data_IF_277369323197
#
_entry.id   IF_277369323197
#
_cell.length_a   1.000
_cell.length_b   1.000
_cell.length_c   1.000
_cell.angle_alpha   90.00
_cell.angle_beta   90.00
_cell.angle_gamma   90.00
#
_symmetry.space_group_name_H-M   'P 1'
#
loop_
_entity.id
_entity.type
_entity.pdbx_description
1 polymer ?
#
# COMPACT_ATOMS: atom_id res chain seq x y z
N UNK A 1 -38.56 27.19 -5.42
CA UNK A 1 -37.00 26.43 -5.81
C UNK A 1 -36.71 25.69 -4.06
N UNK A 2 -36.61 24.84 -4.43
CA UNK A 2 -35.98 23.91 -3.21
C UNK A 2 -34.32 24.25 -3.50
N UNK A 3 -33.72 24.74 -2.38
CA UNK A 3 -32.36 25.35 -2.24
C UNK A 3 -32.01 23.84 -2.02
N UNK A 4 -30.93 23.02 -2.88
CA UNK A 4 -30.30 21.72 -2.92
C UNK A 4 -29.26 22.19 -1.64
N UNK A 5 -29.78 21.11 -0.42
CA UNK A 5 -28.94 21.16 0.99
C UNK A 5 -27.35 21.34 -0.28
N UNK A 6 -26.47 21.89 -0.46
CA UNK A 6 -24.85 21.19 -0.30
C UNK A 6 -24.77 20.30 0.32
N UNK A 7 -24.78 19.72 0.67
CA UNK A 7 -24.72 18.21 1.21
C UNK A 7 -23.19 18.33 1.04
N UNK A 8 -22.57 18.81 1.95
CA UNK A 8 -20.92 18.48 2.11
C UNK A 8 -20.21 17.63 1.32
N UNK A 9 -19.32 17.71 0.75
CA UNK A 9 -18.71 16.36 -0.27
C UNK A 9 -17.86 15.35 0.72
N UNK A 10 -17.93 15.72 2.30
CA UNK A 10 -17.54 14.63 2.97
C UNK A 10 -18.69 13.62 3.32
N UNK A 11 -20.24 13.94 3.07
CA UNK A 11 -21.39 12.99 3.27
C UNK A 11 -21.64 12.11 1.66
N UNK A 12 -21.18 12.52 0.85
CA UNK A 12 -21.02 12.00 -0.41
C UNK A 12 -20.80 10.19 -0.28
N UNK A 13 -22.06 9.98 -0.82
CA UNK A 13 -21.63 8.26 -0.81
C UNK A 13 -21.04 7.41 -1.34
N UNK A 14 -20.54 8.62 -2.34
CA UNK A 14 -19.98 7.63 -3.88
C UNK A 14 -18.76 7.98 -3.31
N UNK A 15 -17.93 9.23 -2.93
CA UNK A 15 -16.39 9.31 -2.28
C UNK A 15 -16.07 8.50 -1.20
N UNK A 16 -17.49 8.10 0.20
CA UNK A 16 -16.96 7.51 0.97
C UNK A 16 -16.47 5.65 0.41
N UNK A 17 -17.78 5.37 -0.70
CA UNK A 17 -18.02 4.09 -1.16
C UNK A 17 -16.11 3.51 -1.72
N UNK A 18 -15.73 4.98 -2.59
CA UNK A 18 -14.37 5.17 -3.22
C UNK A 18 -12.96 5.30 -1.93
N UNK A 19 -13.23 5.54 -1.19
CA UNK A 19 -12.41 5.79 0.32
C UNK A 19 -12.41 4.50 0.80
N UNK A 20 -13.80 3.53 0.91
CA UNK A 20 -13.69 2.41 1.58
C UNK A 20 -13.04 1.21 0.58
N UNK A 21 -13.21 1.07 -0.36
CA UNK A 21 -12.24 0.51 -1.74
C UNK A 21 -11.12 0.84 -1.74
N UNK A 22 -10.44 1.99 -1.69
CA UNK A 22 -9.04 2.34 -1.69
C UNK A 22 -8.10 1.71 -0.41
N UNK A 23 -8.94 1.72 0.72
CA UNK A 23 -8.44 1.04 1.72
C UNK A 23 -8.63 -0.62 1.77
N UNK A 24 -9.91 -1.08 1.14
CA UNK A 24 -9.88 -2.34 1.22
C UNK A 24 -8.48 -3.08 0.06
N UNK A 25 -7.88 -1.77 -0.39
CA UNK A 25 -7.23 -2.60 -1.86
C UNK A 25 -5.79 -2.17 -1.09
N UNK A 26 -5.75 -1.42 0.50
CA UNK A 26 -4.33 -2.15 1.37
C UNK A 26 -3.81 -0.21 1.21
N UNK A 27 -4.60 0.67 0.14
CA UNK A 27 -4.32 2.12 0.33
C UNK A 27 -4.33 2.96 1.18
N UNK A 28 -4.05 2.62 2.78
CA UNK A 28 -4.43 3.19 3.74
C UNK A 28 -4.12 4.55 3.46
N UNK A 29 -5.46 5.90 3.08
CA UNK A 29 -4.90 7.25 3.51
C UNK A 29 -6.12 7.90 4.37
N UNK A 30 -5.78 9.25 4.44
CA UNK A 30 -7.05 9.93 5.63
C UNK A 30 -7.34 10.81 4.93
N UNK A 31 -8.82 11.04 4.64
CA UNK A 31 -9.45 11.95 3.94
C UNK A 31 -9.83 13.47 4.97
N UNK A 32 -9.23 14.45 3.83
CA UNK A 32 -9.04 16.22 4.58
C UNK A 32 -9.93 16.67 3.94
N UNK A 33 -11.33 17.34 4.65
CA UNK A 33 -12.23 18.03 3.85
C UNK A 33 -11.64 19.31 4.16
N UNK A 34 -10.74 19.89 2.86
CA UNK A 34 -10.30 21.51 2.60
C UNK A 34 -11.41 22.77 2.78
N UNK A 35 -12.38 22.33 1.51
CA UNK A 35 -13.62 23.26 1.70
C UNK A 35 -14.98 22.34 1.73
N UNK A 36 -16.54 22.66 1.73
CA UNK A 36 -17.48 22.26 1.34
C UNK A 36 -17.53 21.01 0.15
N UNK A 37 -16.49 21.82 -0.99
CA UNK A 37 -16.68 20.83 -2.49
C UNK A 37 -15.30 20.29 -2.58
N UNK A 38 -14.21 20.16 -1.36
CA UNK A 38 -13.13 20.04 -1.74
C UNK A 38 -12.69 18.63 -1.14
N UNK A 39 -12.74 17.68 -1.39
CA UNK A 39 -11.56 16.80 -0.30
C UNK A 39 -10.62 16.17 -0.68
N UNK A 40 -9.74 16.34 0.30
CA UNK A 40 -8.19 15.72 -0.10
C UNK A 40 -8.03 14.17 0.49
N UNK A 41 -7.34 13.00 -0.39
CA UNK A 41 -7.06 11.61 0.07
C UNK A 41 -5.41 11.72 0.12
N UNK A 42 -4.73 12.21 1.73
CA UNK A 42 -3.35 11.48 1.13
C UNK A 42 -3.21 10.17 1.77
N UNK A 43 -2.52 10.03 0.63
CA UNK A 43 -2.22 7.99 1.01
C UNK A 43 -0.95 7.93 1.23
N UNK A 44 0.00 7.33 1.80
CA UNK A 44 1.60 7.49 2.26
C UNK A 44 1.97 6.35 1.18
N UNK A 45 3.00 6.87 0.71
CA UNK A 45 4.20 5.91 -0.24
C UNK A 45 4.14 4.66 0.32
N UNK A 46 4.84 4.37 1.55
CA UNK A 46 4.52 3.50 2.48
C UNK A 46 3.28 2.16 1.99
N UNK A 47 2.00 2.56 2.52
CA UNK A 47 0.82 2.02 2.08
C UNK A 47 0.93 1.61 0.25
N UNK A 48 1.23 2.55 -0.48
CA UNK A 48 0.98 2.19 -1.70
C UNK A 48 2.39 0.95 -1.91
N UNK A 49 3.76 0.77 -1.75
CA UNK A 49 4.68 -0.02 -2.03
C UNK A 49 4.22 -1.32 -1.01
N UNK A 50 3.43 -1.55 0.01
CA UNK A 50 2.92 -2.25 0.60
C UNK A 50 1.98 -3.21 -0.10
N UNK A 51 1.20 -2.47 -0.79
CA UNK A 51 0.10 -2.76 -1.64
C UNK A 51 0.31 -3.38 -2.81
N UNK A 52 1.59 -3.00 -3.41
CA UNK A 52 2.08 -3.39 -5.12
C UNK A 52 3.10 -4.61 -4.62
N UNK A 53 3.81 -4.85 -3.21
CA UNK A 53 4.63 -5.88 -2.82
C UNK A 53 3.66 -6.97 -2.62
N UNK A 54 2.25 -6.59 -2.01
CA UNK A 54 1.26 -7.72 -2.15
C UNK A 54 0.80 -8.42 -3.26
N UNK A 55 0.24 -7.48 -4.38
CA UNK A 55 0.00 -7.31 -5.21
C UNK A 55 0.97 -8.15 -6.10
N UNK A 56 1.95 -8.25 -5.94
CA UNK A 56 3.10 -8.58 -7.17
C UNK A 56 3.53 -10.33 -6.57
N UNK A 57 3.69 -10.33 -4.90
CA UNK A 57 3.66 -11.33 -4.03
C UNK A 57 2.34 -12.66 -4.77
N UNK A 58 1.00 -11.75 -4.99
CA UNK A 58 0.28 -12.84 -5.39
C UNK A 58 0.18 -13.55 -6.84
N UNK A 59 0.80 -12.85 -7.47
CA UNK A 59 1.11 -13.53 -9.03
C UNK A 59 2.77 -13.86 -9.16
N UNK A 60 2.87 -14.08 -7.88
CA UNK A 60 4.20 -15.10 -8.02
C UNK A 60 4.24 -16.42 -8.06
N UNK A 61 3.94 -17.47 -8.78
CA UNK A 61 3.60 -18.69 -8.99
C UNK A 61 5.13 -19.73 -8.22
N UNK A 62 6.08 -19.06 -8.21
CA UNK A 62 7.53 -19.80 -7.62
C UNK A 62 7.85 -19.53 -6.52
N UNK A 63 7.57 -21.16 -5.97
CA UNK A 63 7.86 -21.20 -4.62
C UNK A 63 8.97 -20.80 -3.70
N UNK A 64 9.83 -20.62 -4.07
CA UNK A 64 11.04 -20.75 -3.91
C UNK A 64 11.45 -18.61 -4.28
N UNK A 65 11.48 -17.96 -3.33
CA UNK A 65 10.91 -16.18 -3.79
C UNK A 65 11.11 -15.55 -2.50
N UNK A 66 11.04 -14.42 -2.44
CA UNK A 66 11.36 -13.69 -1.71
C UNK A 66 11.11 -12.10 -2.09
N UNK A 67 10.63 -11.12 -1.37
CA UNK A 67 9.90 -9.80 -2.16
C UNK A 67 9.98 -9.01 -0.74
N UNK A 68 10.96 -7.48 -0.86
CA UNK A 68 11.73 -7.05 -0.09
C UNK A 68 11.20 -5.30 -0.90
N UNK A 69 10.98 -4.20 -0.19
CA UNK A 69 11.37 -2.85 -0.94
C UNK A 69 12.53 -2.09 -0.25
N UNK A 70 13.61 -1.92 -1.42
CA UNK A 70 14.52 -1.40 -1.00
C UNK A 70 14.08 0.31 -0.88
N UNK A 71 14.40 1.00 0.11
CA UNK A 71 13.86 2.34 0.44
C UNK A 71 15.07 3.27 -0.22
N UNK A 72 16.75 3.01 -0.32
CA UNK A 72 16.81 3.69 -0.53
C UNK A 72 17.26 3.77 -1.92
N UNK A 73 16.80 2.80 -2.80
CA UNK A 73 16.58 2.88 -4.28
C UNK A 73 15.73 3.44 -4.94
N UNK A 74 14.62 2.92 -4.30
CA UNK A 74 12.63 3.57 -4.15
C UNK A 74 12.20 1.93 -5.34
N UNK A 75 13.07 1.06 -5.18
CA UNK A 75 12.81 -0.36 -5.78
C UNK A 75 12.25 -1.51 -4.77
N UNK A 76 11.35 -1.87 -5.97
CA UNK A 76 10.77 -3.31 -5.12
C UNK A 76 11.69 -4.59 -5.43
N UNK A 77 12.50 -4.99 -4.55
CA UNK A 77 13.67 -6.42 -4.95
C UNK A 77 12.85 -7.56 -5.29
N UNK A 78 12.46 -8.56 -6.23
CA UNK A 78 12.58 -9.68 -6.26
C UNK A 78 13.23 -10.71 -6.12
N UNK A 79 13.20 -11.57 -5.37
CA UNK A 79 14.50 -12.73 -4.79
C UNK A 79 13.97 -13.85 -5.91
N UNK A 80 14.81 -14.83 -6.80
CA UNK A 80 14.37 -15.92 -6.49
C UNK A 80 15.57 -16.97 -6.52
N UNK A 81 14.73 -18.56 -6.10
CA UNK A 81 16.72 -19.00 -6.29
C UNK A 81 15.79 -20.91 -6.47
N UNK A 82 16.97 -21.28 -6.81
CA UNK A 82 16.66 -23.17 -7.10
C UNK A 82 17.83 -23.19 -5.65
N UNK A 83 17.36 -24.76 -5.54
CA UNK A 83 18.20 -25.27 -4.16
C UNK A 83 17.95 -24.71 -2.70
N UNK A 84 19.12 -24.60 -1.91
CA UNK A 84 18.95 -23.41 -1.03
C UNK A 84 19.02 -22.35 -1.19
N UNK A 85 18.37 -21.74 -0.21
CA UNK A 85 18.37 -19.73 -0.13
C UNK A 85 20.06 -19.70 -0.06
N UNK A 86 20.30 -18.48 -0.97
CA UNK A 86 21.57 -17.91 -0.67
C UNK A 86 21.72 -17.56 0.47
N UNK A 87 22.92 -17.36 1.00
CA UNK A 87 23.48 -17.26 2.28
C UNK A 87 23.17 -15.75 2.73
N UNK A 88 24.17 -14.85 1.51
CA UNK A 88 23.39 -13.34 1.90
C UNK A 88 22.02 -12.90 1.58
N UNK A 89 21.07 -13.79 1.23
CA UNK A 89 19.86 -13.65 1.38
C UNK A 89 19.20 -13.60 2.75
N UNK A 90 19.66 -14.92 3.37
CA UNK A 90 19.65 -15.30 5.11
C UNK A 90 19.68 -14.49 5.55
N UNK A 91 21.41 -13.93 5.47
CA UNK A 91 21.46 -12.77 6.22
C UNK A 91 20.90 -11.87 6.07
N UNK A 92 20.49 -10.83 4.74
CA UNK A 92 19.22 -9.95 5.19
C UNK A 92 18.18 -9.96 5.90
N UNK A 93 17.76 -11.23 5.61
CA UNK A 93 16.38 -11.65 6.13
C UNK A 93 16.59 -11.44 7.76
N UNK A 94 18.02 -11.83 8.22
CA UNK A 94 17.99 -12.21 10.08
C UNK A 94 18.05 -10.58 10.31
N UNK A 95 18.61 -9.59 9.35
CA UNK A 95 19.05 -8.35 10.16
C UNK A 95 17.77 -7.72 9.96
N UNK A 96 16.78 -7.67 9.06
CA UNK A 96 15.47 -7.48 9.06
C UNK A 96 14.46 -7.55 10.29
N UNK A 97 14.64 -9.01 10.79
CA UNK A 97 14.03 -9.61 11.72
C UNK A 97 14.49 -9.07 13.15
N UNK A 98 15.16 -8.56 13.01
CA UNK A 98 16.42 -8.03 14.44
C UNK A 98 15.73 -6.36 14.77
N UNK A 99 15.79 -5.13 13.83
CA UNK A 99 15.33 -4.48 12.81
C UNK A 99 13.66 -4.37 13.89
N UNK A 100 12.77 -5.10 13.44
CA UNK A 100 11.70 -5.36 14.17
C UNK A 100 11.48 -5.45 15.51
N UNK A 101 12.42 -6.02 16.01
CA UNK A 101 12.04 -5.60 17.83
C UNK A 101 12.39 -4.35 18.79
#
# INVERSE_FOLDING_TARGET
MVGAEIMSIKTNEVIEKTIRRLNNLGLKGQAEVVNDNHLMLVITGESIINTVKRLVSKNITYPKSYIEYNKELNVLVVHFWKGEMPQSLKQKMLERMIEKK
#
